data_IF_266709885992
#
_entry.id   IF_266709885992
#
_cell.length_a   1.000
_cell.length_b   1.000
_cell.length_c   1.000
_cell.angle_alpha   90.00
_cell.angle_beta   90.00
_cell.angle_gamma   90.00
#
_symmetry.space_group_name_H-M   'P 1'
#
loop_
_entity.id
_entity.type
_entity.pdbx_description
1 polymer ?
#
# COMPACT_ATOMS: atom_id res chain seq x y z
N UNK A 1 -47.02 -13.67 -37.89
CA UNK A 1 -46.40 -12.33 -36.97
C UNK A 1 -46.92 -11.21 -36.77
N UNK A 2 -47.74 -10.69 -35.87
CA UNK A 2 -47.87 -9.21 -35.82
C UNK A 2 -47.09 -8.31 -35.94
N UNK A 3 -47.19 -7.03 -37.16
CA UNK A 3 -45.98 -6.44 -37.12
C UNK A 3 -45.17 -5.64 -35.94
N UNK A 4 -46.40 -5.35 -35.12
CA UNK A 4 -46.38 -4.64 -33.47
C UNK A 4 -45.66 -5.37 -32.84
N UNK A 5 -45.51 -6.63 -32.77
CA UNK A 5 -44.84 -7.51 -31.67
C UNK A 5 -43.34 -7.53 -32.31
N UNK A 6 -43.09 -7.03 -33.87
CA UNK A 6 -41.67 -7.41 -33.69
C UNK A 6 -41.42 -5.88 -33.58
N UNK A 7 -41.95 -4.52 -33.82
CA UNK A 7 -41.61 -3.42 -33.08
C UNK A 7 -41.19 -3.53 -31.85
N UNK A 8 -42.09 -3.84 -30.62
CA UNK A 8 -42.11 -4.07 -29.58
C UNK A 8 -40.95 -4.51 -29.27
N UNK A 9 -40.33 -5.94 -29.60
CA UNK A 9 -39.12 -6.31 -29.75
C UNK A 9 -37.78 -5.92 -30.08
N UNK A 10 -38.14 -5.33 -30.78
CA UNK A 10 -37.02 -4.32 -31.57
C UNK A 10 -36.89 -3.18 -30.23
N UNK A 11 -37.85 -2.37 -29.51
CA UNK A 11 -37.59 -1.52 -28.72
C UNK A 11 -36.79 -2.00 -27.51
N UNK A 12 -37.57 -3.00 -26.96
CA UNK A 12 -36.87 -3.47 -26.00
C UNK A 12 -35.50 -4.08 -26.16
N UNK A 13 -34.93 -4.71 -27.40
CA UNK A 13 -33.46 -4.82 -27.39
C UNK A 13 -32.19 -3.67 -27.65
N UNK A 14 -33.47 -2.74 -27.77
CA UNK A 14 -32.31 -1.51 -27.52
C UNK A 14 -31.85 -0.86 -26.58
N UNK A 15 -33.53 -1.07 -25.49
CA UNK A 15 -32.94 -0.51 -24.61
C UNK A 15 -32.12 -1.50 -23.51
N UNK A 16 -32.20 -2.75 -23.40
CA UNK A 16 -30.97 -3.21 -23.00
C UNK A 16 -29.61 -3.05 -23.59
N UNK A 17 -28.96 -2.70 -24.71
CA UNK A 17 -28.11 -3.01 -25.15
C UNK A 17 -27.36 -1.52 -24.91
N UNK A 18 -28.00 -0.03 -24.49
CA UNK A 18 -28.09 0.72 -23.99
C UNK A 18 -27.80 0.84 -22.55
N UNK A 19 -28.33 -0.46 -21.94
CA UNK A 19 -28.17 -0.34 -19.92
C UNK A 19 -26.68 -1.05 -20.25
N UNK A 20 -26.25 -2.13 -21.17
CA UNK A 20 -25.47 -3.05 -21.04
C UNK A 20 -24.04 -1.88 -21.47
N UNK A 21 -23.88 -1.16 -22.38
CA UNK A 21 -22.93 -0.48 -22.80
C UNK A 21 -22.97 0.77 -21.73
N UNK A 22 -23.64 1.28 -20.77
CA UNK A 22 -23.18 2.02 -20.00
C UNK A 22 -22.61 1.02 -18.21
N UNK A 23 -22.96 0.01 -18.69
CA UNK A 23 -22.38 -1.08 -16.99
C UNK A 23 -20.97 -1.06 -17.81
N UNK A 24 -20.81 -1.62 -19.42
CA UNK A 24 -19.21 -1.83 -19.99
C UNK A 24 -18.41 -0.98 -19.70
N UNK A 25 -19.06 0.53 -20.12
CA UNK A 25 -18.45 1.72 -20.27
C UNK A 25 -17.71 2.01 -18.44
N UNK A 26 -18.39 1.43 -17.23
CA UNK A 26 -18.35 1.82 -16.01
C UNK A 26 -17.29 0.90 -15.27
N UNK A 27 -17.10 -0.74 -16.62
CA UNK A 27 -16.22 -1.46 -16.07
C UNK A 27 -15.31 -1.25 -16.15
N UNK A 28 -14.96 -0.82 -17.60
CA UNK A 28 -13.58 -0.90 -18.26
C UNK A 28 -13.12 0.52 -17.37
N UNK A 29 -13.71 1.66 -17.68
CA UNK A 29 -13.21 2.74 -16.14
C UNK A 29 -12.20 1.66 -15.24
N UNK A 30 -13.26 0.68 -14.41
CA UNK A 30 -12.17 0.30 -13.42
C UNK A 30 -10.93 -0.48 -13.50
N UNK A 31 -11.12 -0.92 -14.79
CA UNK A 31 -10.26 -1.70 -15.71
C UNK A 31 -8.92 -0.56 -15.95
N UNK A 32 -8.88 0.57 -16.53
CA UNK A 32 -7.88 1.19 -16.68
C UNK A 32 -7.25 2.18 -16.23
N UNK A 33 -8.47 2.80 -15.34
CA UNK A 33 -7.59 3.54 -13.93
C UNK A 33 -6.67 2.67 -13.02
N UNK A 34 -6.37 1.88 -13.25
CA UNK A 34 -5.70 0.82 -12.04
C UNK A 34 -4.04 0.47 -12.99
N UNK A 35 -4.42 0.68 -14.42
CA UNK A 35 -3.37 0.85 -15.41
C UNK A 35 -2.79 2.42 -16.05
N UNK A 36 -2.38 3.27 -14.50
CA UNK A 36 -1.95 4.23 -14.87
C UNK A 36 -0.57 4.05 -14.41
N UNK A 37 0.34 3.82 -15.40
CA UNK A 37 2.20 3.60 -15.89
C UNK A 37 2.41 5.18 -14.76
N UNK A 38 2.69 5.05 -13.55
CA UNK A 38 3.17 5.82 -12.88
C UNK A 38 4.19 6.02 -13.81
N UNK A 39 4.62 7.69 -13.83
CA UNK A 39 5.95 7.53 -14.43
C UNK A 39 7.04 6.77 -13.44
N UNK A 40 8.40 6.11 -14.45
CA UNK A 40 9.32 5.22 -13.80
C UNK A 40 10.20 7.13 -12.57
N UNK A 41 9.62 6.74 -11.75
CA UNK A 41 9.87 7.27 -10.23
C UNK A 41 10.78 6.55 -9.34
N UNK A 42 10.70 4.90 -9.44
CA UNK A 42 11.17 3.90 -8.67
C UNK A 42 12.14 4.32 -7.78
N UNK A 43 13.63 4.67 -8.89
CA UNK A 43 14.83 5.09 -7.94
C UNK A 43 14.56 6.68 -6.98
N UNK A 44 14.01 7.25 -7.52
CA UNK A 44 14.00 8.82 -7.29
C UNK A 44 12.69 8.66 -6.09
N UNK A 45 12.41 8.17 -5.83
CA UNK A 45 11.43 7.54 -4.32
C UNK A 45 12.17 6.89 -3.50
N UNK A 46 13.01 6.09 -3.72
CA UNK A 46 13.54 6.09 -2.69
C UNK A 46 14.83 6.71 -2.29
N UNK A 47 15.12 7.57 -3.11
CA UNK A 47 16.14 8.82 -2.65
C UNK A 47 15.00 9.64 -2.06
N UNK A 48 14.19 9.92 -2.42
CA UNK A 48 13.47 11.32 -2.01
C UNK A 48 12.83 10.55 -0.07
N UNK A 49 12.53 9.42 -0.30
CA UNK A 49 12.53 9.12 1.61
C UNK A 49 13.91 8.76 2.29
N UNK A 50 14.77 8.58 0.98
CA UNK A 50 15.78 9.10 2.44
C UNK A 50 16.35 10.06 2.86
N UNK A 51 16.07 11.26 2.04
CA UNK A 51 16.23 12.73 2.39
C UNK A 51 14.97 12.99 3.52
N UNK A 52 14.01 12.33 3.33
CA UNK A 52 13.04 12.79 3.88
C UNK A 52 12.78 12.17 5.22
N UNK A 53 13.71 11.06 5.58
CA UNK A 53 14.25 10.33 6.82
C UNK A 53 15.30 10.82 7.73
N UNK A 54 16.15 11.45 6.80
CA UNK A 54 17.17 12.02 7.14
C UNK A 54 17.47 13.73 7.43
N UNK A 55 16.26 13.96 7.27
CA UNK A 55 14.93 15.02 7.44
C UNK A 55 14.06 15.00 8.78
N UNK A 56 13.78 13.89 9.22
CA UNK A 56 13.07 13.98 10.31
C UNK A 56 11.59 13.74 10.12
N UNK A 57 11.45 13.64 8.76
CA UNK A 57 9.74 13.45 8.18
C UNK A 57 9.64 12.32 7.84
N UNK A 58 8.97 11.62 9.63
CA UNK A 58 9.21 9.99 9.49
C UNK A 58 7.91 9.74 8.33
N UNK A 59 7.34 10.58 8.66
CA UNK A 59 5.92 9.71 8.14
C UNK A 59 5.82 10.10 6.60
N UNK A 60 6.62 11.27 5.95
CA UNK A 60 6.23 11.20 4.30
C UNK A 60 7.22 10.23 4.03
N UNK A 61 8.58 10.18 4.64
CA UNK A 61 9.45 8.79 4.13
C UNK A 61 8.79 7.65 4.23
N UNK A 62 8.00 6.94 5.20
CA UNK A 62 7.19 5.87 5.24
C UNK A 62 6.33 5.80 3.73
N UNK A 63 5.65 7.24 3.39
CA UNK A 63 5.14 6.90 2.46
C UNK A 63 5.50 6.79 1.27
N UNK A 64 6.44 7.10 1.11
CA UNK A 64 7.85 7.07 0.20
C UNK A 64 8.08 5.97 -0.28
N UNK A 65 8.50 5.26 0.74
CA UNK A 65 9.11 4.11 0.88
C UNK A 65 8.34 2.82 0.57
N UNK A 66 6.58 2.96 0.78
CA UNK A 66 5.51 2.39 0.50
C UNK A 66 5.61 2.44 -0.94
N UNK A 67 5.29 3.83 -1.60
CA UNK A 67 5.22 3.84 -2.83
C UNK A 67 6.34 3.10 -3.68
N UNK A 68 7.82 3.51 -3.14
CA UNK A 68 8.59 2.42 -3.80
C UNK A 68 8.68 1.08 -4.16
N UNK A 69 8.14 0.42 -2.73
CA UNK A 69 7.81 -1.02 -3.10
C UNK A 69 6.53 -1.61 -3.74
N UNK A 70 5.95 -0.71 -3.99
CA UNK A 70 4.36 -0.97 -4.40
C UNK A 70 4.54 -0.54 -5.96
N UNK A 71 5.36 0.25 -6.63
CA UNK A 71 5.58 0.68 -7.90
C UNK A 71 6.24 -0.26 -8.75
N UNK A 72 7.30 -1.24 -8.39
CA UNK A 72 7.86 -2.10 -9.15
C UNK A 72 8.30 -3.34 -7.91
N UNK A 73 8.97 -4.55 -8.53
CA UNK A 73 9.09 -5.45 -8.56
C UNK A 73 10.92 -5.25 -7.89
N UNK A 74 11.37 -5.83 -6.95
CA UNK A 74 12.64 -5.49 -6.26
C UNK A 74 13.18 -6.67 -5.89
N UNK A 75 14.35 -6.82 -5.37
CA UNK A 75 15.23 -7.65 -4.85
C UNK A 75 14.78 -7.70 -3.90
N UNK A 76 15.35 -9.16 -2.98
CA UNK A 76 14.84 -9.73 -1.56
C UNK A 76 15.59 -8.77 -1.20
N UNK A 77 16.76 -8.31 -1.19
CA UNK A 77 17.46 -7.64 -0.20
C UNK A 77 17.32 -6.44 -0.01
N UNK A 78 16.91 -5.48 -1.25
CA UNK A 78 16.36 -4.31 -1.24
C UNK A 78 14.89 -4.15 -0.38
N UNK A 79 13.70 -5.24 -1.13
CA UNK A 79 13.04 -5.75 0.20
C UNK A 79 13.23 -5.39 1.24
N UNK A 80 13.67 -6.27 2.00
CA UNK A 80 14.19 -6.33 3.19
C UNK A 80 14.49 -5.33 4.10
N UNK A 81 15.90 -4.80 2.86
CA UNK A 81 16.42 -3.21 4.31
C UNK A 81 14.85 -1.82 3.95
N UNK A 82 14.22 -1.64 2.83
CA UNK A 82 13.51 -0.72 2.63
C UNK A 82 12.35 -1.24 3.54
N UNK A 83 11.46 -2.56 3.81
CA UNK A 83 10.66 -2.76 4.93
C UNK A 83 11.76 -2.73 6.61
N UNK A 84 12.97 -2.90 6.94
CA UNK A 84 13.31 -2.62 8.14
C UNK A 84 13.28 -1.00 8.54
N UNK A 85 13.81 -0.25 7.70
CA UNK A 85 13.43 1.13 7.43
C UNK A 85 12.52 2.12 7.86
N UNK A 86 10.95 1.56 6.74
CA UNK A 86 9.67 1.27 7.70
C UNK A 86 9.56 1.64 8.79
N UNK A 87 10.03 -0.13 9.47
CA UNK A 87 9.97 -0.53 10.25
C UNK A 87 10.57 0.70 11.84
N UNK A 88 11.57 0.74 11.70
CA UNK A 88 12.66 1.89 12.61
C UNK A 88 11.51 2.84 12.32
N UNK A 89 11.41 3.66 11.62
CA UNK A 89 10.03 4.81 11.45
C UNK A 89 9.32 4.81 11.81
N UNK A 90 8.40 3.82 12.02
CA UNK A 90 7.19 3.21 12.71
C UNK A 90 7.26 3.33 14.47
N UNK A 91 8.30 2.35 14.63
CA UNK A 91 9.00 2.60 16.18
C UNK A 91 9.26 3.83 16.82
N UNK A 92 10.10 4.59 15.74
CA UNK A 92 10.16 6.02 16.04
C UNK A 92 9.26 6.65 16.66
N UNK A 93 7.78 6.42 15.73
CA UNK A 93 7.11 7.57 16.26
C UNK A 93 5.62 6.59 16.85
N UNK A 94 6.18 5.47 17.37
CA UNK A 94 5.11 5.04 18.42
C UNK A 94 4.37 3.80 18.07
N UNK A 95 4.31 3.47 16.65
CA UNK A 95 3.29 2.90 16.11
C UNK A 95 3.75 1.61 16.16
N UNK A 96 3.40 0.68 16.94
CA UNK A 96 4.19 -0.31 16.93
C UNK A 96 3.84 -1.45 16.59
N UNK A 97 2.11 -1.74 16.08
CA UNK A 97 1.91 -2.49 15.35
C UNK A 97 2.43 -2.76 14.31
N UNK A 98 2.07 -1.43 13.51
CA UNK A 98 2.49 -0.81 12.08
C UNK A 98 4.30 -1.39 12.12
N UNK A 99 5.05 -1.43 13.02
CA UNK A 99 6.56 -1.47 13.21
C UNK A 99 6.56 -3.28 13.10
N UNK A 100 6.04 -3.80 13.74
CA UNK A 100 5.72 -5.03 13.99
C UNK A 100 5.21 -6.07 12.76
N UNK A 101 4.67 -5.47 11.55
CA UNK A 101 4.15 -5.64 10.23
C UNK A 101 5.40 -5.14 9.44
N UNK A 102 5.86 -4.77 9.36
CA UNK A 102 6.84 -4.00 8.31
C UNK A 102 8.54 -4.82 8.51
N UNK A 103 8.35 -5.15 9.68
CA UNK A 103 9.73 -5.66 10.43
C UNK A 103 9.39 -7.30 9.98
N UNK A 104 8.66 -7.99 9.96
CA UNK A 104 7.83 -9.21 9.31
C UNK A 104 7.99 -9.25 7.76
N UNK A 105 7.62 -8.41 7.05
CA UNK A 105 8.04 -8.12 5.98
C UNK A 105 9.34 -7.81 5.66
N UNK A 106 10.58 -7.68 5.94
CA UNK A 106 11.68 -7.71 5.87
C UNK A 106 12.52 -8.92 6.58
N UNK A 107 11.78 -9.59 7.75
CA UNK A 107 12.33 -10.96 7.81
C UNK A 107 11.91 -11.78 6.74
N UNK A 108 10.72 -11.90 6.26
CA UNK A 108 10.08 -12.98 5.29
C UNK A 108 11.01 -12.54 3.86
N UNK A 109 11.24 -11.89 3.59
CA UNK A 109 12.37 -11.23 2.15
C UNK A 109 13.70 -11.70 2.89
N UNK A 110 14.40 -11.61 4.04
CA UNK A 110 15.84 -11.93 4.52
C UNK A 110 15.16 -12.55 5.97
N UNK A 111 15.09 -14.11 5.89
CA UNK A 111 15.43 -14.91 7.42
C UNK A 111 17.03 -14.48 7.94
N UNK A 112 17.81 -14.19 7.41
CA UNK A 112 19.08 -14.81 8.28
C UNK A 112 20.10 -13.15 8.26
N UNK A 113 18.96 -12.13 8.39
CA UNK A 113 19.22 -10.82 8.98
C UNK A 113 19.60 -10.85 10.49
N UNK A 114 20.55 -10.11 11.12
CA UNK A 114 21.21 -10.54 12.22
C UNK A 114 20.51 -9.75 13.17
N UNK A 115 19.43 -8.95 12.95
CA UNK A 115 18.77 -8.69 13.94
C UNK A 115 17.53 -9.30 14.41
N UNK A 116 17.44 -10.60 15.16
CA UNK A 116 16.68 -10.87 15.72
C UNK A 116 15.84 -10.76 16.81
N UNK A 117 17.00 -10.77 17.91
CA UNK A 117 16.68 -10.79 19.42
C UNK A 117 16.51 -9.34 19.80
N UNK A 118 17.54 -8.38 19.27
CA UNK A 118 17.44 -6.79 19.74
C UNK A 118 15.77 -6.38 19.56
N UNK A 119 15.27 -6.71 18.41
CA UNK A 119 14.34 -6.13 17.80
C UNK A 119 13.20 -6.59 18.67
N UNK A 120 13.03 -7.88 18.86
CA UNK A 120 11.62 -8.40 19.76
C UNK A 120 11.91 -7.71 21.43
N UNK A 121 13.12 -7.47 21.65
CA UNK A 121 12.63 -6.10 23.22
C UNK A 121 12.42 -4.93 22.56
N UNK A 122 12.71 -4.12 21.57
CA UNK A 122 12.30 -2.81 21.10
C UNK A 122 10.73 -3.08 20.52
N UNK A 123 10.26 -3.78 20.30
CA UNK A 123 8.70 -3.69 20.17
C UNK A 123 7.81 -3.77 21.52
N UNK A 124 8.05 -5.03 22.26
CA UNK A 124 8.13 -5.10 23.72
C UNK A 124 8.31 -3.45 24.57
N UNK A 125 9.03 -2.88 24.58
CA UNK A 125 9.46 -1.70 25.23
C UNK A 125 8.48 -0.57 24.35
N UNK A 126 8.29 -0.35 22.85
CA UNK A 126 7.30 -0.12 22.45
C UNK A 126 5.48 0.43 22.57
N UNK A 127 5.60 -1.27 22.52
CA UNK A 127 3.83 -1.81 23.14
C UNK A 127 3.66 -1.25 24.80
N UNK A 128 4.56 -1.07 25.75
CA UNK A 128 4.78 -0.55 26.74
C UNK A 128 4.35 0.32 27.00
N UNK A 129 4.81 1.42 26.26
CA UNK A 129 4.98 3.11 26.08
C UNK A 129 3.97 3.22 25.33
N UNK A 130 3.37 3.07 24.61
CA UNK A 130 2.02 3.36 23.79
C UNK A 130 0.29 2.93 24.63
N UNK A 131 0.88 1.84 25.19
CA UNK A 131 0.10 1.01 26.97
C UNK A 131 -0.33 2.45 28.31
N UNK A 132 1.02 3.16 28.20
CA UNK A 132 1.35 4.17 29.43
C UNK A 132 0.04 5.62 29.11
N UNK A 133 0.83 5.84 27.49
CA UNK A 133 0.33 6.93 27.24
C UNK A 133 -1.19 6.85 27.27
N UNK A 134 -2.03 6.11 26.60
CA UNK A 134 -3.19 6.22 27.16
C UNK A 134 -3.97 5.93 28.15
N UNK A 135 -3.41 5.39 29.23
CA UNK A 135 -3.52 5.66 30.86
C UNK A 135 -3.69 7.14 31.35
N UNK A 136 -3.10 8.29 30.55
CA UNK A 136 -2.46 9.38 31.27
C UNK A 136 -3.77 10.64 30.52
N UNK A 137 -4.56 9.99 29.58
CA UNK A 137 -5.37 11.20 29.87
C UNK A 137 -6.44 11.54 30.45
N UNK A 138 -6.68 12.47 31.08
CA UNK A 138 -8.35 12.31 31.89
C UNK A 138 -9.21 12.75 31.33
#
# INVERSE_FOLDING_TARGET
MSSKLKIFVIGLTFLTVMAFGIFIAMFIKKMFLNKSESPHWGPQLLTIAEELKDRGLKTQAIEQYENYLASQEVDLATRSRVSSNISELYLELGHCDQAILWYLHAKAAQPKAPRSEESESQFQECRKRSGTSNKSQP
#
